data_IF_666717970474
#
_entry.id   IF_666717970474
#
_cell.length_a   1.000
_cell.length_b   1.000
_cell.length_c   1.000
_cell.angle_alpha   90.00
_cell.angle_beta   90.00
_cell.angle_gamma   90.00
#
_symmetry.space_group_name_H-M   'P 1'
#
loop_
_entity.id
_entity.type
_entity.pdbx_description
1 polymer ?
#
# COMPACT_ATOMS: atom_id res chain seq x y z
N UNK A 1 -48.14 65.75 6.12
CA UNK A 1 -48.37 64.80 7.01
C UNK A 1 -48.47 63.35 6.47
N UNK A 2 -49.79 63.11 5.93
CA UNK A 2 -49.87 61.56 5.47
C UNK A 2 -49.23 60.36 4.45
N UNK A 3 -48.57 61.64 3.79
CA UNK A 3 -47.41 61.04 2.72
C UNK A 3 -46.49 60.41 2.85
N UNK A 4 -45.39 61.60 3.83
CA UNK A 4 -44.82 61.60 4.28
C UNK A 4 -44.39 60.23 4.82
N UNK A 5 -45.19 60.21 5.69
CA UNK A 5 -45.44 59.06 7.06
C UNK A 5 -45.69 57.70 6.21
N UNK A 6 -46.19 57.41 4.73
CA UNK A 6 -46.61 56.59 4.08
C UNK A 6 -45.25 55.83 3.06
N UNK A 7 -44.25 57.30 2.90
CA UNK A 7 -42.91 56.88 2.72
C UNK A 7 -42.14 56.17 3.29
N UNK A 8 -41.89 56.93 4.42
CA UNK A 8 -41.18 56.54 5.55
C UNK A 8 -41.40 54.70 5.75
N UNK A 9 -42.90 54.60 5.99
CA UNK A 9 -43.09 53.27 6.08
C UNK A 9 -42.77 52.39 5.36
N UNK A 10 -42.54 52.95 3.85
CA UNK A 10 -42.26 51.56 3.08
C UNK A 10 -40.49 51.86 3.10
N UNK A 11 -40.05 53.16 3.54
CA UNK A 11 -38.26 52.42 3.32
C UNK A 11 -37.98 51.94 4.91
N UNK A 12 -38.69 52.15 5.96
CA UNK A 12 -38.60 50.89 6.80
C UNK A 12 -38.62 49.60 6.76
N UNK A 13 -39.89 49.22 5.83
CA UNK A 13 -40.06 47.63 5.41
C UNK A 13 -39.11 47.41 4.53
N UNK A 14 -38.49 47.91 3.66
CA UNK A 14 -37.24 47.51 2.76
C UNK A 14 -36.34 47.02 3.42
N UNK A 15 -35.43 48.51 4.33
CA UNK A 15 -34.79 47.89 4.99
C UNK A 15 -34.72 47.08 6.00
N UNK A 16 -35.56 46.50 6.76
CA UNK A 16 -35.49 45.87 7.64
C UNK A 16 -36.24 44.26 6.34
N UNK A 17 -36.43 44.45 5.09
CA UNK A 17 -36.04 43.38 4.34
C UNK A 17 -34.83 42.75 4.06
N UNK A 18 -33.93 43.88 3.63
CA UNK A 18 -32.79 43.87 3.44
C UNK A 18 -31.51 43.28 4.60
N UNK A 19 -32.53 43.86 5.74
CA UNK A 19 -31.57 42.91 6.85
C UNK A 19 -31.62 41.99 7.18
N UNK A 20 -33.29 41.49 7.37
CA UNK A 20 -33.36 40.06 7.16
C UNK A 20 -32.87 39.23 5.68
N UNK A 21 -32.53 39.90 5.07
CA UNK A 21 -32.10 39.05 3.65
C UNK A 21 -30.68 38.52 4.00
N UNK A 22 -30.34 40.08 4.44
CA UNK A 22 -28.33 39.88 4.84
C UNK A 22 -28.53 38.79 6.09
N UNK A 23 -28.88 39.09 7.01
CA UNK A 23 -28.73 37.71 7.89
C UNK A 23 -29.00 36.51 7.37
N UNK A 24 -29.91 35.66 6.68
CA UNK A 24 -30.12 34.52 6.00
C UNK A 24 -28.86 34.17 5.08
N UNK A 25 -28.56 35.48 4.35
CA UNK A 25 -27.21 35.12 3.46
C UNK A 25 -26.08 34.74 4.33
N UNK A 26 -26.04 35.07 5.71
CA UNK A 26 -24.94 34.68 6.25
C UNK A 26 -24.61 33.68 6.90
N UNK A 27 -26.09 33.80 7.63
CA UNK A 27 -26.57 32.26 8.09
C UNK A 27 -26.31 30.71 7.21
N UNK A 28 -26.61 31.39 5.68
CA UNK A 28 -26.43 30.31 4.38
C UNK A 28 -25.10 29.90 4.39
N UNK A 29 -24.21 30.88 4.53
CA UNK A 29 -22.53 31.22 4.51
C UNK A 29 -21.98 30.39 5.63
N UNK A 30 -21.90 30.57 6.64
CA UNK A 30 -22.02 30.16 7.94
C UNK A 30 -22.20 28.64 8.15
N UNK A 31 -23.48 28.16 7.39
CA UNK A 31 -23.69 26.59 7.68
C UNK A 31 -22.93 25.90 5.98
N UNK A 32 -23.05 26.65 5.30
CA UNK A 32 -21.70 26.22 4.33
C UNK A 32 -20.10 25.65 4.48
N UNK A 33 -19.58 26.61 5.26
CA UNK A 33 -18.52 26.67 5.87
C UNK A 33 -18.10 25.59 6.99
N UNK A 34 -19.28 25.23 8.03
CA UNK A 34 -19.38 24.41 8.99
C UNK A 34 -19.52 22.61 7.93
N UNK A 35 -20.30 22.73 7.03
CA UNK A 35 -20.52 21.52 6.56
C UNK A 35 -18.94 21.48 5.82
N UNK A 36 -18.21 21.84 5.44
CA UNK A 36 -17.08 22.19 4.49
C UNK A 36 -16.30 21.49 5.17
N UNK A 37 -16.15 22.32 6.62
CA UNK A 37 -15.23 21.61 7.98
C UNK A 37 -15.81 20.29 8.46
N UNK A 38 -16.73 20.35 8.90
CA UNK A 38 -17.10 18.51 9.17
C UNK A 38 -16.72 17.94 8.22
N UNK A 39 -17.12 17.93 6.90
CA UNK A 39 -16.51 16.87 5.54
C UNK A 39 -14.73 17.00 5.13
N UNK A 40 -13.94 18.19 5.74
CA UNK A 40 -13.18 17.77 5.72
C UNK A 40 -12.52 16.87 6.76
N UNK A 41 -12.93 16.97 8.06
CA UNK A 41 -12.38 16.25 8.98
C UNK A 41 -12.80 14.74 9.01
N UNK A 42 -14.17 15.03 8.43
CA UNK A 42 -14.03 13.27 8.15
C UNK A 42 -13.91 12.48 7.40
N UNK A 43 -13.13 13.09 5.95
CA UNK A 43 -11.94 12.85 5.50
C UNK A 43 -10.82 12.33 6.08
N UNK A 44 -10.51 13.41 6.89
CA UNK A 44 -9.13 13.04 7.52
C UNK A 44 -9.48 12.00 8.72
N UNK A 45 -10.30 11.69 9.21
CA UNK A 45 -11.04 10.48 10.17
C UNK A 45 -10.52 9.18 9.36
N UNK A 46 -11.22 9.67 7.57
CA UNK A 46 -11.41 7.98 7.11
C UNK A 46 -9.98 8.21 6.59
N UNK A 47 -8.73 8.82 6.72
CA UNK A 47 -7.52 8.78 6.36
C UNK A 47 -6.64 8.05 7.64
N UNK A 48 -6.93 8.59 8.51
CA UNK A 48 -6.42 8.28 9.85
C UNK A 48 -7.18 6.54 10.43
N UNK A 49 -8.19 6.15 9.66
CA UNK A 49 -8.78 4.86 10.38
C UNK A 49 -8.31 3.69 8.84
N UNK A 50 -7.94 4.32 7.61
CA UNK A 50 -6.74 2.93 6.51
C UNK A 50 -5.93 3.16 7.29
N UNK A 51 -4.67 4.47 7.83
CA UNK A 51 -3.35 3.96 8.04
C UNK A 51 -3.82 3.19 9.40
N UNK A 52 -4.00 2.76 10.38
CA UNK A 52 -4.62 1.88 11.47
C UNK A 52 -4.71 0.93 10.99
N UNK A 53 -5.90 0.83 9.89
CA UNK A 53 -6.54 -0.57 9.63
C UNK A 53 -5.49 -1.49 9.06
N UNK A 54 -4.37 -0.47 8.02
CA UNK A 54 -3.19 -0.75 7.62
C UNK A 54 -2.02 -1.20 8.45
N UNK A 55 -2.08 -0.84 9.72
CA UNK A 55 -0.66 -1.26 10.71
C UNK A 55 -1.50 -2.45 11.26
N UNK A 56 -2.66 -2.66 11.62
CA UNK A 56 -3.49 -3.49 12.33
C UNK A 56 -3.19 -4.67 11.16
N UNK A 57 -3.39 -4.38 10.11
CA UNK A 57 -3.30 -5.99 8.90
C UNK A 57 -2.14 -6.23 8.78
N UNK A 58 -0.89 -5.05 8.91
CA UNK A 58 0.68 -5.73 8.77
C UNK A 58 1.38 -6.09 9.99
N UNK A 59 0.60 -6.12 11.28
CA UNK A 59 1.30 -6.52 12.05
C UNK A 59 0.54 -7.50 12.60
N UNK A 60 -0.61 -8.21 11.92
CA UNK A 60 -1.26 -9.75 11.97
C UNK A 60 -1.15 -11.08 10.69
N UNK A 61 -0.09 -10.25 9.68
CA UNK A 61 -0.63 -11.15 8.31
C UNK A 61 1.42 -11.75 8.47
N UNK A 62 1.05 -12.50 7.89
CA UNK A 62 2.31 -13.55 8.04
C UNK A 62 3.27 -12.81 6.71
N UNK A 63 4.61 -12.85 6.83
CA UNK A 63 5.19 -12.65 5.75
C UNK A 63 5.31 -13.38 4.56
N UNK A 64 4.82 -14.69 4.03
CA UNK A 64 4.13 -14.99 3.17
C UNK A 64 2.78 -14.32 3.06
N UNK A 65 1.99 -13.84 3.04
CA UNK A 65 0.52 -12.83 2.92
C UNK A 65 1.18 -11.57 2.72
N UNK A 66 2.13 -11.07 3.33
CA UNK A 66 2.78 -9.78 2.80
C UNK A 66 3.04 -9.67 1.53
N UNK A 67 4.10 -10.61 0.70
CA UNK A 67 4.36 -11.05 -0.15
C UNK A 67 3.24 -10.92 -1.37
N UNK A 68 2.27 -11.91 -1.32
CA UNK A 68 1.15 -12.27 -2.34
C UNK A 68 -0.24 -10.91 -1.90
N UNK A 69 0.45 -10.01 -1.06
CA UNK A 69 -0.50 -8.94 -1.02
C UNK A 69 0.04 -7.76 -1.86
N UNK A 70 1.26 -7.79 -2.00
CA UNK A 70 1.97 -6.94 -3.12
C UNK A 70 1.68 -7.12 -4.66
N UNK A 71 1.66 -6.09 -5.41
CA UNK A 71 1.35 -5.73 -6.49
C UNK A 71 1.36 -7.11 -7.50
N UNK A 72 0.11 -7.39 -7.96
CA UNK A 72 0.03 -8.69 -8.88
C UNK A 72 0.79 -8.92 -9.98
N UNK A 73 2.05 -8.06 -9.98
CA UNK A 73 3.58 -8.39 -11.29
C UNK A 73 4.77 -8.91 -10.36
N UNK A 74 4.97 -9.68 -11.69
CA UNK A 74 6.25 -10.22 -11.02
C UNK A 74 7.83 -9.44 -10.29
N UNK A 75 7.56 -8.15 -10.69
CA UNK A 75 8.70 -7.42 -10.21
C UNK A 75 8.47 -6.82 -8.74
N UNK A 76 7.64 -6.72 -8.28
CA UNK A 76 6.68 -6.41 -6.61
C UNK A 76 6.96 -6.87 -5.98
N UNK A 77 7.04 -8.36 -6.63
CA UNK A 77 6.46 -9.95 -6.01
C UNK A 77 7.92 -10.58 -5.09
N UNK A 78 9.24 -10.09 -6.71
CA UNK A 78 10.29 -10.53 -6.25
C UNK A 78 10.68 -9.55 -5.05
N UNK A 79 10.37 -8.36 -4.84
CA UNK A 79 11.21 -7.37 -4.43
C UNK A 79 9.91 -7.90 -2.98
N UNK A 80 8.89 -8.15 -2.33
CA UNK A 80 8.28 -8.21 -1.75
C UNK A 80 8.70 -9.38 -0.79
N UNK A 81 8.97 -10.68 -1.80
CA UNK A 81 9.62 -11.99 -1.28
C UNK A 81 11.32 -11.99 -1.22
N UNK A 82 12.28 -11.24 -1.54
CA UNK A 82 13.14 -10.56 -0.92
C UNK A 82 13.55 -9.83 0.59
N UNK A 83 12.42 -8.62 1.09
CA UNK A 83 12.52 -8.12 2.00
C UNK A 83 11.80 -9.49 2.99
N UNK A 84 10.80 -10.51 2.65
CA UNK A 84 10.25 -11.37 3.93
C UNK A 84 11.42 -12.45 3.84
N UNK A 85 12.28 -12.57 2.95
CA UNK A 85 13.43 -13.60 2.60
C UNK A 85 14.74 -12.69 4.09
N UNK A 86 14.86 -11.46 4.18
CA UNK A 86 15.44 -10.27 5.01
C UNK A 86 15.07 -10.85 6.33
N UNK A 87 14.27 -10.83 6.46
CA UNK A 87 13.55 -10.63 7.63
C UNK A 87 13.32 -12.06 8.61
N UNK A 88 12.97 -12.97 7.34
CA UNK A 88 13.59 -14.24 7.93
C UNK A 88 15.28 -15.03 8.45
N UNK A 89 15.97 -14.24 7.48
CA UNK A 89 17.09 -14.15 8.69
C UNK A 89 17.71 -13.98 9.40
N UNK A 90 16.74 -12.58 9.51
CA UNK A 90 17.60 -12.19 10.66
C UNK A 90 16.62 -12.69 12.22
N UNK A 91 16.05 -13.55 11.74
CA UNK A 91 15.20 -14.03 12.60
C UNK A 91 15.36 -15.61 13.08
N UNK A 92 16.09 -16.01 11.85
CA UNK A 92 17.22 -17.21 11.73
C UNK A 92 18.16 -17.33 12.42
N UNK A 93 18.56 -16.12 12.25
CA UNK A 93 20.28 -15.59 12.95
C UNK A 93 20.07 -16.03 14.27
N UNK A 94 19.14 -15.87 15.58
CA UNK A 94 19.30 -16.01 16.75
C UNK A 94 18.85 -17.61 16.80
N UNK A 95 17.98 -18.14 16.30
CA UNK A 95 17.56 -19.95 16.37
C UNK A 95 18.96 -20.30 15.95
N UNK A 96 19.54 -20.16 14.86
CA UNK A 96 21.18 -21.10 14.86
C UNK A 96 21.93 -20.90 15.57
N UNK A 97 21.88 -19.92 16.67
CA UNK A 97 22.89 -19.93 17.56
C UNK A 97 22.47 -20.88 18.61
N UNK A 98 21.13 -20.92 19.23
CA UNK A 98 20.32 -22.09 20.10
C UNK A 98 20.83 -22.96 19.16
N UNK A 99 20.90 -23.47 18.25
CA UNK A 99 20.62 -24.73 17.41
C UNK A 99 22.16 -25.17 17.90
N UNK A 100 23.18 -24.13 17.38
CA UNK A 100 24.53 -24.88 17.86
C UNK A 100 24.97 -24.70 19.40
N UNK A 101 24.37 -24.21 20.34
CA UNK A 101 24.46 -24.30 21.49
C UNK A 101 23.69 -26.45 22.29
N UNK A 102 22.65 -25.97 21.51
CA UNK A 102 22.34 -27.64 21.61
C UNK A 102 22.66 -28.38 20.85
N UNK A 103 23.60 -28.42 19.72
CA UNK A 103 24.24 -29.15 19.56
C UNK A 103 25.34 -29.84 20.15
N UNK A 104 26.30 -28.69 20.99
CA UNK A 104 26.94 -28.79 22.25
C UNK A 104 27.06 -29.57 22.75
N UNK A 105 25.65 -28.80 23.26
CA UNK A 105 25.19 -29.77 24.46
C UNK A 105 25.14 -31.81 24.67
N UNK A 106 23.97 -31.70 23.76
CA UNK A 106 24.15 -33.00 22.68
C UNK A 106 25.28 -33.89 23.02
N UNK A 107 26.35 -33.30 22.26
CA UNK A 107 27.85 -34.13 22.18
C UNK A 107 28.40 -34.30 23.63
N UNK A 108 28.18 -33.66 24.20
CA UNK A 108 28.62 -33.52 25.56
C UNK A 108 28.09 -34.46 27.02
N UNK A 109 26.85 -35.00 26.28
CA UNK A 109 25.65 -35.48 27.17
C UNK A 109 25.77 -37.11 26.25
N UNK A 110 26.75 -36.98 25.44
CA UNK A 110 27.01 -38.35 24.50
C UNK A 110 25.58 -38.84 23.74
N UNK A 111 24.93 -38.04 23.34
CA UNK A 111 23.38 -37.93 22.20
C UNK A 111 23.98 -37.70 21.13
N UNK A 112 24.48 -38.76 20.23
CA UNK A 112 24.49 -38.74 18.58
C UNK A 112 23.22 -39.26 18.15
N UNK A 113 22.14 -37.88 17.99
CA UNK A 113 21.67 -38.38 16.73
C UNK A 113 21.54 -38.40 15.53
N UNK A 114 21.88 -39.40 15.10
CA UNK A 114 22.30 -39.78 13.58
C UNK A 114 21.32 -39.56 12.14
N UNK A 115 19.90 -39.51 13.64
CA UNK A 115 18.66 -39.19 12.62
C UNK A 115 18.24 -37.62 12.74
N UNK A 116 19.04 -36.62 13.37
CA UNK A 116 18.45 -35.36 13.50
C UNK A 116 17.73 -35.12 12.63
N UNK A 117 16.47 -34.60 12.41
CA UNK A 117 15.92 -34.08 11.11
C UNK A 117 16.30 -32.46 11.29
N UNK A 118 17.10 -32.18 10.21
CA UNK A 118 17.86 -30.86 9.40
C UNK A 118 17.15 -29.91 10.28
N UNK A 119 17.86 -28.99 11.21
CA UNK A 119 17.79 -27.84 12.24
C UNK A 119 17.20 -27.01 11.08
N UNK A 120 15.72 -26.20 11.51
CA UNK A 120 15.19 -24.93 11.13
C UNK A 120 16.34 -24.22 10.57
N UNK A 121 17.20 -23.45 11.15
CA UNK A 121 18.73 -22.89 9.96
C UNK A 121 18.87 -23.74 8.98
N UNK A 122 19.01 -25.15 8.67
CA UNK A 122 19.11 -25.44 7.78
C UNK A 122 18.13 -26.00 6.63
N UNK A 123 17.20 -26.07 7.27
CA UNK A 123 15.83 -26.34 6.24
C UNK A 123 15.59 -24.60 5.52
N UNK A 124 16.14 -23.51 6.43
CA UNK A 124 15.52 -22.48 5.81
C UNK A 124 16.51 -21.99 4.70
N UNK A 125 17.96 -22.34 4.93
CA UNK A 125 18.95 -22.29 4.02
C UNK A 125 18.91 -22.60 2.51
N UNK A 126 18.31 -24.01 2.60
CA UNK A 126 18.08 -24.46 1.08
C UNK A 126 16.68 -23.58 0.65
N UNK A 127 15.49 -23.18 1.58
CA UNK A 127 14.77 -22.94 0.73
C UNK A 127 15.42 -21.37 0.35
N UNK A 128 16.00 -20.64 1.16
CA UNK A 128 16.20 -19.56 0.87
C UNK A 128 17.09 -19.51 -0.45
N UNK A 129 18.11 -20.47 -0.54
CA UNK A 129 19.12 -20.89 -2.17
C UNK A 129 18.34 -21.23 -3.20
N UNK A 130 17.19 -21.79 -2.87
CA UNK A 130 16.11 -22.17 -4.06
C UNK A 130 15.39 -21.06 -4.25
N UNK A 131 15.25 -20.21 -3.44
CA UNK A 131 14.81 -19.06 -3.93
C UNK A 131 15.46 -17.23 -4.50
N UNK A 132 17.06 -17.82 -4.14
CA UNK A 132 17.68 -17.05 -4.95
C UNK A 132 17.67 -17.42 -6.49
N UNK A 133 18.11 -18.61 -6.56
CA UNK A 133 17.93 -19.01 -7.73
C UNK A 133 17.11 -18.75 -8.70
N UNK A 134 16.22 -19.12 -8.28
CA UNK A 134 14.50 -19.29 -8.81
C UNK A 134 14.15 -17.32 -9.18
N UNK A 135 14.86 -16.61 -8.15
CA UNK A 135 14.39 -15.09 -8.29
C UNK A 135 15.67 -14.71 -9.56
N UNK A 136 16.62 -15.11 -10.10
CA UNK A 136 18.01 -15.01 -10.73
C UNK A 136 17.07 -15.61 -12.20
N UNK A 137 16.58 -16.26 -12.27
CA UNK A 137 16.17 -16.70 -13.39
C UNK A 137 15.13 -16.21 -14.13
N UNK A 138 14.20 -15.58 -12.53
CA UNK A 138 12.67 -14.92 -13.10
C UNK A 138 13.59 -13.66 -13.89
N UNK A 139 14.38 -13.21 -13.14
CA UNK A 139 15.19 -11.48 -13.45
C UNK A 139 15.23 -11.91 -15.15
N UNK A 140 15.88 -12.86 -15.32
CA UNK A 140 16.67 -13.24 -17.15
C UNK A 140 15.44 -13.10 -17.87
N UNK A 141 14.53 -14.08 -17.47
CA UNK A 141 13.05 -14.04 -18.24
C UNK A 141 12.01 -12.76 -18.21
N UNK A 142 12.77 -11.55 -17.33
CA UNK A 142 12.06 -10.34 -17.25
C UNK A 142 12.50 -9.82 -18.35
N UNK A 143 13.93 -9.81 -18.34
CA UNK A 143 14.78 -8.88 -19.37
C UNK A 143 14.48 -9.33 -21.26
N UNK A 144 13.94 -10.80 -20.89
CA UNK A 144 13.68 -11.39 -22.25
C UNK A 144 12.71 -10.88 -22.67
N UNK A 145 11.16 -10.52 -22.39
CA UNK A 145 10.31 -10.53 -22.32
C UNK A 145 10.03 -9.01 -22.48
N UNK A 146 11.38 -8.37 -22.01
CA UNK A 146 11.23 -6.60 -22.15
C UNK A 146 11.43 -6.68 -24.15
N UNK A 147 12.66 -7.32 -24.11
CA UNK A 147 13.30 -7.40 -25.79
C UNK A 147 12.04 -8.10 -26.13
N UNK A 148 11.63 -8.59 -26.06
CA UNK A 148 10.12 -9.32 -27.16
C UNK A 148 9.08 -8.75 -27.23
N UNK A 149 9.00 -7.75 -26.36
CA UNK A 149 7.94 -6.64 -26.23
C UNK A 149 8.67 -5.58 -27.31
N UNK A 150 9.44 -5.30 -27.27
CA UNK A 150 10.43 -3.85 -28.27
C UNK A 150 10.40 -4.57 -29.57
N UNK A 151 10.36 -5.85 -30.36
CA UNK A 151 10.40 -6.44 -31.42
C UNK A 151 8.87 -6.38 -31.92
N UNK A 152 7.95 -6.80 -31.10
CA UNK A 152 6.75 -7.09 -31.57
C UNK A 152 6.65 -5.65 -31.86
N UNK A 153 6.62 -4.77 -30.92
CA UNK A 153 6.17 -2.79 -31.19
C UNK A 153 6.93 -2.67 -32.39
N UNK A 154 8.21 -3.30 -32.88
CA UNK A 154 8.29 -3.05 -34.08
C UNK A 154 7.97 -3.70 -35.49
N UNK A 155 7.78 -4.92 -35.15
CA UNK A 155 7.04 -5.91 -35.97
C UNK A 155 5.44 -4.90 -36.87
N UNK A 156 4.93 -4.30 -35.63
CA UNK A 156 3.25 -3.87 -35.58
C UNK A 156 3.78 -2.91 -36.18
N UNK A 157 4.47 -2.16 -35.98
CA UNK A 157 4.73 -0.42 -37.10
C UNK A 157 5.45 -0.85 -38.51
N UNK A 158 5.84 -1.74 -38.45
CA UNK A 158 6.51 -2.62 -40.15
C UNK A 158 5.23 -2.66 -40.64
N UNK A 159 4.27 -3.45 -40.23
CA UNK A 159 2.92 -3.97 -40.62
C UNK A 159 1.88 -2.85 -41.08
N UNK A 160 1.72 -2.22 -40.20
CA UNK A 160 0.91 -0.93 -40.59
C UNK A 160 1.51 0.35 -41.73
N UNK A 161 3.24 -0.31 -41.68
CA UNK A 161 3.64 0.72 -42.96
C UNK A 161 2.95 -0.20 -44.46
N UNK A 162 3.03 -1.26 -44.28
CA UNK A 162 2.98 -2.31 -45.32
C UNK A 162 1.19 -1.88 -45.57
N UNK A 163 0.74 -2.46 -44.70
CA UNK A 163 -1.00 -1.91 -45.20
C UNK A 163 -0.88 -0.51 -45.67
N UNK A 164 -0.39 0.51 -45.19
CA UNK A 164 -0.67 1.84 -45.57
C UNK A 164 -0.40 2.48 -46.99
N UNK A 165 -0.03 1.27 -48.07
CA UNK A 165 0.54 1.12 -49.34
C UNK A 165 1.42 1.84 -49.43
N UNK A 166 2.86 2.10 -48.34
CA UNK A 166 4.09 1.85 -49.42
C UNK A 166 4.41 0.64 -49.16
#
# INVERSE_FOLDING_TARGET
GMRVLKQIRKEVQLEEKEKARAAREAEKIKAAEEKAKISAEKAEEKKGKKILEEIRRDMNESLEEKVFRSENNPEARMVAAEKAFEIGRERMAFLKAEEKEIMELEKSLGIEDVNRDVFLGQKFDKVYDEFKANNNELEILLLENEKLKEYLSRLDRMEEKVKAGN
#
